data_IF_279630813890
#
_entry.id   IF_279630813890
#
_cell.length_a   1.000
_cell.length_b   1.000
_cell.length_c   1.000
_cell.angle_alpha   90.00
_cell.angle_beta   90.00
_cell.angle_gamma   90.00
#
_symmetry.space_group_name_H-M   'P 1'
#
loop_
_entity.id
_entity.type
_entity.pdbx_description
1 polymer ?
#
# COMPACT_ATOMS: atom_id res chain seq x y z
N UNK A 1 6.96 -13.83 -3.86
CA UNK A 1 6.92 -12.35 -3.90
C UNK A 1 6.50 -12.64 -5.35
N UNK A 2 5.62 -11.85 -5.87
CA UNK A 2 5.72 -11.78 -7.12
C UNK A 2 6.44 -10.42 -7.86
N UNK A 3 7.04 -10.26 -8.79
CA UNK A 3 7.95 -9.09 -9.44
C UNK A 3 7.25 -7.99 -9.55
N UNK A 4 7.42 -6.70 -9.23
CA UNK A 4 6.96 -5.77 -9.61
C UNK A 4 7.39 -5.38 -11.37
N UNK A 5 5.76 -5.22 -12.08
CA UNK A 5 6.09 -4.90 -13.29
C UNK A 5 5.67 -3.44 -13.96
N UNK A 6 5.89 -2.33 -14.94
CA UNK A 6 5.71 -1.14 -14.82
C UNK A 6 3.99 -0.82 -14.52
N UNK A 7 3.20 -1.76 -14.92
CA UNK A 7 1.73 -1.01 -14.87
C UNK A 7 1.64 -1.11 -12.92
N UNK A 8 2.31 -2.29 -12.64
CA UNK A 8 2.13 -2.53 -10.99
C UNK A 8 2.78 -0.99 -10.81
N UNK A 9 3.84 -0.53 -10.84
CA UNK A 9 4.37 0.45 -10.35
C UNK A 9 3.54 1.60 -10.91
N UNK A 10 2.83 1.96 -11.80
CA UNK A 10 1.88 2.93 -12.46
C UNK A 10 0.64 3.28 -11.45
N UNK A 11 0.17 1.74 -10.81
CA UNK A 11 -1.15 1.55 -10.58
C UNK A 11 -0.52 1.95 -8.92
N UNK A 12 0.41 1.64 -8.15
CA UNK A 12 1.32 2.27 -7.33
C UNK A 12 1.10 3.94 -6.99
N UNK A 13 1.67 4.04 -7.90
CA UNK A 13 1.74 5.85 -8.31
C UNK A 13 0.34 6.16 -7.87
N UNK A 14 -0.44 5.43 -8.82
CA UNK A 14 -1.71 6.05 -8.76
C UNK A 14 -2.65 6.38 -7.32
N UNK A 15 -2.84 4.84 -6.59
CA UNK A 15 -3.41 5.10 -5.48
C UNK A 15 -2.17 6.00 -4.65
N UNK A 16 -1.00 5.94 -4.05
CA UNK A 16 -0.69 6.59 -3.53
C UNK A 16 -0.74 8.28 -3.85
N UNK A 17 -1.30 8.91 -4.94
CA UNK A 17 -0.89 10.41 -5.31
C UNK A 17 -2.59 10.46 -4.93
N UNK A 18 -3.44 9.43 -5.10
CA UNK A 18 -4.98 9.24 -4.80
C UNK A 18 -5.14 9.70 -3.04
N UNK A 19 -3.96 8.52 -2.35
CA UNK A 19 -4.52 9.00 -1.16
C UNK A 19 -3.73 10.40 -0.28
N UNK A 20 -2.81 10.68 -1.40
CA UNK A 20 -2.13 11.71 -0.82
C UNK A 20 -3.01 13.41 -1.00
N UNK A 21 -3.71 13.34 -2.40
CA UNK A 21 -4.84 14.06 -2.59
C UNK A 21 -6.13 13.97 -1.63
N UNK A 22 -6.24 13.25 -1.29
CA UNK A 22 -7.19 13.42 -0.06
C UNK A 22 -7.12 13.90 1.33
N UNK A 23 -5.76 14.46 1.60
CA UNK A 23 -5.74 15.38 2.90
C UNK A 23 -7.03 16.83 2.30
N UNK A 24 -6.03 16.89 1.09
CA UNK A 24 -6.95 18.63 0.89
C UNK A 24 -8.24 18.17 0.38
N UNK A 25 -9.02 16.87 -0.46
CA UNK A 25 -10.16 17.05 -0.90
C UNK A 25 -11.05 15.83 0.06
N UNK A 26 -11.00 15.68 0.69
CA UNK A 26 -11.76 14.79 1.64
C UNK A 26 -11.99 15.52 2.81
N UNK A 27 -12.95 15.32 3.21
CA UNK A 27 -13.42 16.29 4.69
C UNK A 27 -12.95 14.77 5.78
N UNK A 28 -13.35 13.75 5.75
CA UNK A 28 -13.13 12.69 6.28
C UNK A 28 -11.41 12.35 7.20
N UNK A 29 -11.19 12.12 8.35
CA UNK A 29 -10.38 11.50 8.82
C UNK A 29 -9.51 10.72 7.83
N UNK A 30 -8.22 10.65 8.23
CA UNK A 30 -7.01 9.70 6.89
C UNK A 30 -7.84 8.53 7.43
N UNK A 31 -7.89 7.73 8.11
CA UNK A 31 -7.98 6.20 8.73
C UNK A 31 -9.41 6.06 8.46
N UNK A 32 -10.70 6.94 8.02
CA UNK A 32 -11.27 6.73 7.42
C UNK A 32 -11.72 6.25 5.91
N UNK A 33 -11.01 7.33 5.55
CA UNK A 33 -10.77 7.87 3.95
C UNK A 33 -10.15 6.54 3.87
N UNK A 34 -8.78 5.92 4.17
CA UNK A 34 -8.18 4.85 3.85
C UNK A 34 -9.17 3.98 4.20
N UNK A 35 -10.27 3.43 5.39
CA UNK A 35 -10.83 2.24 5.44
C UNK A 35 -12.00 2.37 4.50
N UNK A 36 -12.56 3.44 3.51
CA UNK A 36 -13.57 3.43 2.99
C UNK A 36 -12.79 3.07 1.14
N UNK A 37 -11.88 3.54 0.96
CA UNK A 37 -10.95 3.03 -0.43
C UNK A 37 -10.61 1.30 -0.13
N UNK A 38 -10.29 1.28 0.64
CA UNK A 38 -9.38 -0.59 0.85
C UNK A 38 -10.97 -1.20 0.69
N UNK A 39 -12.66 -0.65 0.62
CA UNK A 39 -13.67 -1.66 0.89
C UNK A 39 -14.34 -0.93 -1.18
N UNK A 40 -13.54 -0.13 -1.62
CA UNK A 40 -14.51 0.34 -2.48
C UNK A 40 -14.26 -0.36 -3.92
N UNK A 41 -15.41 0.08 -4.69
CA UNK A 41 -15.41 -0.82 -5.67
C UNK A 41 -14.25 -0.75 -6.57
N UNK A 42 -13.66 0.50 -6.35
CA UNK A 42 -12.06 1.45 -7.29
C UNK A 42 -11.19 0.49 -6.46
N UNK A 43 -11.12 0.48 -5.34
CA UNK A 43 -9.85 -0.74 -4.98
C UNK A 43 -10.03 -2.06 -5.70
N UNK A 44 -11.09 -2.72 -5.74
CA UNK A 44 -11.31 -3.71 -6.54
C UNK A 44 -11.13 -3.67 -8.32
N UNK A 45 -11.38 -2.88 -8.55
CA UNK A 45 -10.68 -2.63 -10.02
C UNK A 45 -8.93 -2.16 -9.76
N UNK A 46 -8.64 -1.44 -9.01
CA UNK A 46 -7.15 -1.13 -9.05
C UNK A 46 -6.16 -3.01 -8.56
N UNK A 47 -7.07 -3.70 -8.11
CA UNK A 47 -6.65 -5.10 -7.71
C UNK A 47 -6.82 -6.34 -9.02
N UNK A 48 -7.65 -5.81 -9.93
CA UNK A 48 -7.44 -6.91 -10.87
C UNK A 48 -7.34 -5.81 -12.14
N UNK A 49 -6.77 -4.79 -12.03
CA UNK A 49 -6.09 -4.14 -13.22
C UNK A 49 -7.09 -3.46 -13.80
N UNK A 50 -8.17 -3.74 -14.22
CA UNK A 50 -9.44 -2.93 -15.27
C UNK A 50 -9.46 -0.94 -15.30
N UNK A 51 -8.94 -0.76 -13.90
CA UNK A 51 -8.35 0.89 -14.35
C UNK A 51 -7.54 1.00 -15.05
N UNK A 52 -6.67 -0.29 -15.77
CA UNK A 52 -5.82 0.25 -16.81
C UNK A 52 -6.03 0.71 -17.89
N UNK A 53 -7.36 0.31 -18.29
CA UNK A 53 -8.22 0.06 -19.72
C UNK A 53 -9.04 1.46 -19.59
N UNK A 54 -8.49 2.38 -18.79
CA UNK A 54 -9.49 3.91 -18.40
C UNK A 54 -8.69 4.98 -17.75
N UNK A 55 -8.65 6.28 -18.59
CA UNK A 55 -7.98 6.98 -18.10
C UNK A 55 -8.09 7.37 -16.98
N UNK A 56 -8.65 7.22 -16.00
CA UNK A 56 -8.69 7.70 -14.88
C UNK A 56 -7.94 8.32 -14.02
N UNK A 57 -8.28 9.09 -13.41
CA UNK A 57 -7.13 9.64 -12.52
C UNK A 57 -7.45 10.19 -10.97
N UNK A 58 -6.39 10.36 -10.41
CA UNK A 58 -6.20 9.97 -8.57
C UNK A 58 -7.46 10.99 -8.19
N UNK A 59 -8.17 11.84 -8.91
CA UNK A 59 -9.04 12.65 -8.49
C UNK A 59 -10.36 12.32 -8.76
N UNK A 60 -10.58 11.42 -9.88
CA UNK A 60 -11.64 10.22 -10.29
C UNK A 60 -11.50 9.62 -8.73
N UNK A 61 -10.91 8.83 -8.88
CA UNK A 61 -10.55 7.87 -7.43
C UNK A 61 -11.37 8.48 -6.48
N UNK A 62 -10.79 9.75 -5.74
CA UNK A 62 -11.67 10.37 -4.65
C UNK A 62 -13.16 10.39 -4.78
N UNK A 63 -13.73 10.80 -5.96
CA UNK A 63 -14.92 11.09 -6.64
C UNK A 63 -15.97 9.94 -6.45
N UNK A 64 -15.23 8.56 -7.18
CA UNK A 64 -15.64 7.40 -6.91
C UNK A 64 -15.75 6.59 -5.79
N UNK A 65 -14.87 7.26 -4.67
CA UNK A 65 -15.13 6.91 -3.39
C UNK A 65 -16.29 7.61 -2.27
N UNK A 66 -16.36 8.76 -2.97
CA UNK A 66 -17.23 9.51 -2.26
C UNK A 66 -18.90 9.49 -2.96
N UNK A 67 -19.11 9.50 -4.14
CA UNK A 67 -19.93 8.42 -4.59
C UNK A 67 -20.68 6.75 -3.88
N UNK A 68 -19.56 6.15 -3.95
CA UNK A 68 -19.77 4.96 -2.81
C UNK A 68 -20.15 4.79 -1.22
N UNK A 69 -19.78 5.92 -0.52
CA UNK A 69 -19.79 5.86 0.78
C UNK A 69 -20.70 7.35 1.74
N UNK A 70 -20.93 8.25 0.37
CA UNK A 70 -21.43 9.78 1.08
C UNK A 70 -20.07 10.43 1.73
N UNK A 71 -20.41 11.76 1.61
CA UNK A 71 -19.84 12.57 1.81
C UNK A 71 -19.64 12.44 3.76
N UNK A 72 -18.77 12.35 4.30
CA UNK A 72 -18.53 12.32 6.08
C UNK A 72 -17.42 13.23 6.47
N UNK A 73 -17.84 14.05 7.52
CA UNK A 73 -17.07 14.68 7.96
C UNK A 73 -16.55 14.19 9.77
N UNK A 74 -16.94 13.21 9.88
CA UNK A 74 -16.38 12.34 10.89
C UNK A 74 -15.11 12.03 11.06
N UNK A 75 -14.56 12.42 12.59
CA UNK A 75 -13.38 12.04 12.73
C UNK A 75 -12.79 13.52 11.95
N UNK A 76 -11.21 14.23 12.83
CA UNK A 76 -10.65 14.60 12.39
C UNK A 76 -9.19 15.12 11.99
N UNK A 77 -8.32 13.32 12.54
CA UNK A 77 -7.21 13.24 12.38
C UNK A 77 -7.13 13.12 11.10
N UNK A 78 -6.07 14.39 10.58
CA UNK A 78 -5.14 13.98 8.95
C UNK A 78 -3.52 13.44 9.13
N UNK A 79 -3.52 12.55 8.50
CA UNK A 79 -2.07 12.35 8.19
C UNK A 79 -1.67 13.30 7.28
N UNK A 80 0.04 13.83 6.91
CA UNK A 80 0.53 14.33 6.54
C UNK A 80 0.56 13.72 4.83
N UNK A 81 1.16 14.35 3.84
CA UNK A 81 0.81 14.07 2.46
C UNK A 81 1.99 13.26 2.03
N UNK A 82 3.44 13.25 2.68
CA UNK A 82 3.97 12.03 2.92
C UNK A 82 3.29 10.68 3.41
N UNK A 83 3.06 10.78 4.50
CA UNK A 83 2.37 9.25 5.29
C UNK A 83 1.23 8.67 4.18
N UNK A 84 0.14 10.01 3.82
CA UNK A 84 -0.82 9.09 2.88
C UNK A 84 -0.22 8.78 1.52
N UNK A 85 0.50 9.66 1.05
CA UNK A 85 1.72 8.73 -0.40
C UNK A 85 2.22 7.52 0.10
N UNK A 86 2.73 7.61 0.85
CA UNK A 86 3.75 6.02 1.44
C UNK A 86 3.13 5.31 1.54
N UNK A 87 1.75 5.50 2.60
CA UNK A 87 0.64 4.37 2.99
C UNK A 87 0.18 3.92 1.62
N UNK A 88 -0.52 5.10 0.48
CA UNK A 88 -1.20 4.58 0.07
C UNK A 88 -0.05 3.41 -1.33
N UNK A 89 1.18 3.84 -1.97
CA UNK A 89 1.91 3.08 -2.37
C UNK A 89 2.06 1.93 -1.61
N UNK A 90 2.90 1.81 -0.42
CA UNK A 90 2.94 0.31 0.23
C UNK A 90 1.34 -0.68 -0.03
N UNK A 91 0.62 0.20 0.39
CA UNK A 91 -0.57 -0.83 0.09
C UNK A 91 -1.34 -1.56 -0.94
N UNK A 92 -1.22 -0.89 -2.09
CA UNK A 92 -0.78 -1.06 -3.60
C UNK A 92 0.50 -2.21 -3.99
N UNK A 93 1.39 -1.68 -3.11
CA UNK A 93 2.47 -2.91 -3.64
C UNK A 93 2.15 -3.90 -3.24
N UNK A 94 1.66 -4.28 -1.68
CA UNK A 94 1.56 -5.21 -0.76
C UNK A 94 0.63 -6.22 -1.80
N UNK A 95 -0.60 -5.53 -2.30
CA UNK A 95 -1.26 -6.01 -2.91
C UNK A 95 -0.94 -7.05 -4.04
N UNK A 96 0.01 -6.08 -4.90
CA UNK A 96 0.19 -6.59 -6.30
C UNK A 96 1.01 -7.91 -5.62
N UNK A 97 2.36 -7.56 -4.74
CA UNK A 97 3.59 -8.35 -4.88
C UNK A 97 3.05 -9.87 -3.92
N UNK A 98 1.97 -9.78 -3.23
CA UNK A 98 2.01 -11.30 -2.43
C UNK A 98 0.45 -11.51 -3.09
N UNK A 99 -0.51 -10.92 -4.54
CA UNK A 99 -1.49 -11.56 -4.86
C UNK A 99 -2.79 -11.50 -3.84
N UNK A 100 -2.90 -10.49 -2.71
CA UNK A 100 -3.84 -10.00 -1.97
C UNK A 100 -4.69 -8.93 -2.30
N UNK A 101 -5.90 -9.01 -2.31
CA UNK A 101 -7.07 -7.90 -2.23
C UNK A 101 -6.60 -6.81 -1.43
N UNK A 102 -7.23 -5.63 -1.44
CA UNK A 102 -6.94 -4.37 -1.19
C UNK A 102 -7.29 -4.82 0.52
N UNK A 103 -8.44 -5.76 0.73
CA UNK A 103 -9.59 -5.85 1.76
C UNK A 103 -8.92 -6.76 2.52
N UNK A 104 -8.08 -7.82 1.86
CA UNK A 104 -7.06 -8.77 2.66
C UNK A 104 -5.91 -7.85 3.52
N UNK A 105 -5.21 -6.97 2.43
CA UNK A 105 -4.11 -6.58 2.82
C UNK A 105 -4.38 -5.62 4.19
N UNK A 106 -5.31 -4.70 4.25
CA UNK A 106 -5.76 -3.74 5.36
C UNK A 106 -6.04 -5.09 6.26
N UNK A 107 -6.62 -6.05 6.41
CA UNK A 107 -7.37 -6.95 7.39
C UNK A 107 -5.56 -7.43 8.32
N UNK A 108 -4.30 -6.83 7.59
CA UNK A 108 -3.29 -7.80 7.67
C UNK A 108 -2.70 -6.45 8.71
N UNK A 109 -2.68 -5.07 8.04
CA UNK A 109 -2.00 -4.28 8.64
C UNK A 109 -2.56 -2.90 8.66
N UNK A 110 -2.89 -2.45 9.84
CA UNK A 110 -4.12 -1.14 9.73
C UNK A 110 -2.92 0.28 9.64
N UNK A 111 -3.58 1.12 8.96
CA UNK A 111 -3.24 2.34 8.25
C UNK A 111 -2.96 3.16 9.59
N UNK A 112 -3.28 2.93 10.57
CA UNK A 112 -2.08 3.50 11.78
C UNK A 112 -1.21 2.61 12.41
N UNK A 113 -1.12 1.91 11.75
CA UNK A 113 0.50 0.73 12.61
C UNK A 113 1.32 1.35 11.35
N UNK A 114 0.53 1.51 9.93
CA UNK A 114 1.52 1.68 8.89
C UNK A 114 2.31 3.44 8.92
N UNK A 115 1.19 4.13 9.50
CA UNK A 115 1.53 5.43 9.88
C UNK A 115 2.89 5.86 11.21
N UNK A 116 2.68 4.98 12.12
CA UNK A 116 3.97 4.61 13.03
C UNK A 116 5.18 3.92 12.47
N UNK A 117 4.91 3.74 11.52
CA UNK A 117 6.47 3.05 10.72
C UNK A 117 6.92 3.56 9.24
N UNK A 118 6.35 4.58 9.10
CA UNK A 118 6.25 5.73 8.39
C UNK A 118 7.92 6.28 8.17
N UNK A 119 8.24 6.96 9.79
CA UNK A 119 10.13 7.78 9.87
C UNK A 119 10.81 6.24 9.16
N UNK A 120 10.91 5.03 10.20
CA UNK A 120 12.10 4.28 9.67
C UNK A 120 11.77 3.54 8.63
N UNK A 121 10.63 3.36 7.68
CA UNK A 121 10.46 2.86 6.52
C UNK A 121 10.14 3.33 5.46
N UNK A 122 10.05 4.62 5.64
CA UNK A 122 9.63 5.12 4.36
C UNK A 122 10.79 5.59 3.05
N UNK A 123 11.46 4.91 3.44
CA UNK A 123 13.29 5.15 2.47
C UNK A 123 13.21 3.76 2.25
N UNK A 124 12.85 2.91 3.02
CA UNK A 124 13.65 1.54 2.50
C UNK A 124 12.81 1.21 1.15
N UNK A 125 13.34 0.33 0.74
CA UNK A 125 12.68 -0.54 -0.76
C UNK A 125 11.33 -1.37 -0.09
N UNK A 126 9.70 -0.93 -0.78
CA UNK A 126 8.74 -1.38 -0.55
C UNK A 126 8.76 -2.74 0.24
N UNK A 127 9.21 -3.49 -0.85
CA UNK A 127 9.34 -5.26 -0.61
C UNK A 127 9.89 -5.25 1.25
N UNK A 128 11.24 -4.55 1.30
CA UNK A 128 11.83 -4.63 2.54
C UNK A 128 10.73 -4.57 3.73
N UNK A 129 10.31 -2.91 3.23
CA UNK A 129 8.78 -2.82 4.43
C UNK A 129 8.07 -3.91 4.78
N UNK A 130 7.61 -4.42 3.95
CA UNK A 130 6.45 -5.34 3.57
C UNK A 130 6.78 -6.49 4.70
N UNK A 131 7.91 -6.77 4.02
CA UNK A 131 8.67 -8.31 4.95
C UNK A 131 8.88 -8.13 6.04
N UNK A 132 9.24 -6.77 6.77
CA UNK A 132 9.88 -6.24 8.12
C UNK A 132 8.26 -6.11 8.83
N UNK A 133 7.11 -5.97 8.26
CA UNK A 133 6.01 -5.85 8.79
C UNK A 133 5.25 -7.39 8.93
N UNK A 134 5.46 -8.21 7.91
CA UNK A 134 4.83 -9.40 7.69
C UNK A 134 5.54 -10.27 9.26
N UNK A 135 7.26 -10.03 8.96
CA UNK A 135 7.79 -10.48 10.28
C UNK A 135 7.31 -9.81 11.19
N UNK A 136 7.60 -8.88 11.66
CA UNK A 136 6.89 -8.66 13.04
C UNK A 136 5.42 -9.08 13.37
N UNK A 137 4.48 -9.75 12.54
CA UNK A 137 3.05 -9.88 12.64
C UNK A 137 3.55 -11.90 12.45
N UNK A 138 4.42 -12.23 12.46
CA UNK A 138 4.54 -13.66 12.77
C UNK A 138 3.50 -14.52 11.50
N UNK A 139 3.37 -13.92 10.63
CA UNK A 139 2.36 -14.24 9.38
C UNK A 139 3.54 -14.62 7.70
N UNK A 140 4.77 -14.11 8.37
CA UNK A 140 5.67 -15.22 7.17
C UNK A 140 6.97 -15.81 8.07
N UNK A 141 6.47 -17.13 8.29
CA UNK A 141 7.72 -18.16 9.00
C UNK A 141 7.49 -19.60 8.10
N UNK A 142 8.08 -20.11 7.35
CA UNK A 142 8.49 -21.13 6.89
C UNK A 142 9.84 -20.64 7.38
N UNK A 143 10.52 -20.95 8.75
CA UNK A 143 12.12 -20.42 8.73
C UNK A 143 12.69 -20.92 8.30
N UNK A 144 12.56 -22.16 6.90
CA UNK A 144 13.42 -22.51 6.53
C UNK A 144 13.53 -21.25 5.05
N UNK A 145 12.36 -21.42 4.88
CA UNK A 145 12.54 -20.18 3.19
C UNK A 145 12.56 -19.17 3.46
N UNK A 146 12.68 -18.53 5.07
CA UNK A 146 13.49 -16.97 5.01
C UNK A 146 15.05 -17.32 5.47
N UNK A 147 15.42 -18.73 6.20
CA UNK A 147 17.23 -19.11 6.48
C UNK A 147 17.60 -19.44 5.03
N UNK A 148 16.97 -20.07 3.66
CA UNK A 148 17.33 -19.68 2.37
C UNK A 148 17.69 -18.44 1.80
N UNK A 149 16.04 -17.36 2.02
CA UNK A 149 16.64 -16.30 1.17
C UNK A 149 17.63 -15.43 2.12
N UNK A 150 18.02 -15.75 3.59
CA UNK A 150 19.34 -14.75 3.71
C UNK A 150 20.01 -14.97 3.39
N UNK A 151 20.07 -16.18 2.97
CA UNK A 151 21.68 -17.32 2.70
C UNK A 151 21.93 -16.52 1.35
N UNK A 152 20.54 -16.34 -0.07
CA UNK A 152 21.29 -15.69 -1.05
C UNK A 152 21.03 -14.64 -0.97
N UNK A 153 21.24 -13.35 0.06
CA UNK A 153 21.60 -12.15 -0.36
C UNK A 153 22.96 -11.87 0.46
N UNK A 154 23.48 -13.14 1.66
CA UNK A 154 24.65 -12.99 1.75
C UNK A 154 25.39 -13.77 0.78
N UNK A 155 25.25 -14.51 0.20
CA UNK A 155 26.00 -14.88 -0.85
C UNK A 155 26.58 -13.76 -2.28
N UNK A 156 25.24 -13.15 -2.49
CA UNK A 156 25.08 -11.70 -3.44
C UNK A 156 26.26 -10.70 -3.02
N UNK A 157 25.93 -10.49 -1.34
CA UNK A 157 26.83 -9.67 -0.96
C UNK A 157 28.45 -9.79 -1.13
N UNK A 158 28.98 -10.90 -1.13
CA UNK A 158 30.19 -11.95 -0.66
C UNK A 158 30.36 -12.20 -2.38
N UNK A 159 29.74 -12.49 -3.67
CA UNK A 159 29.94 -11.98 -4.36
C UNK A 159 30.32 -10.51 -5.16
N UNK A 160 29.98 -9.69 -4.40
CA UNK A 160 29.86 -8.05 -4.70
C UNK A 160 31.65 -8.03 -4.44
N UNK A 161 32.28 -8.06 -4.09
CA UNK A 161 33.49 -8.17 -3.16
C UNK A 161 34.42 -8.47 -3.62
N UNK A 162 34.36 -8.94 -4.91
CA UNK A 162 35.62 -9.01 -5.75
C UNK A 162 35.83 -8.26 -7.30
#
# INVERSE_FOLDING_TARGET
MKRMNKDGVLLCELQATAFEKSIDKMESSSEIFIRRFMRSRIAKRLDDGSVLESNIQAEDILQLVNEEYGFSNYGSVKYTRNEMYWIGYIYRYFVITYELTSMQVYKIVKPKELKGLFLPYHTMDPSQAIERILEAKSLFTDEKMELERQYEIFKRIRNKKI
#
